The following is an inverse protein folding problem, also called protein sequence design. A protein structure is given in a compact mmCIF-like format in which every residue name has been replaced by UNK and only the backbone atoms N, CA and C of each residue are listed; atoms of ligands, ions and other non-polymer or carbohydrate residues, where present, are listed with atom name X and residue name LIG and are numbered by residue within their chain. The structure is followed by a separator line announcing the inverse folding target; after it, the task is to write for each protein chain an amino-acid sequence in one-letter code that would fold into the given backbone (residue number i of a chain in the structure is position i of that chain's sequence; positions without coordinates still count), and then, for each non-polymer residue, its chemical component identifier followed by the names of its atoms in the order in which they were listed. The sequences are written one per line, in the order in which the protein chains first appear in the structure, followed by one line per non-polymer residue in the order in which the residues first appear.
data_IF_830099669746
#
_entry.id   IF_830099669746
#
_cell.length_a   1.000
_cell.length_b   1.000
_cell.length_c   1.000
_cell.angle_alpha   90.00
_cell.angle_beta   90.00
_cell.angle_gamma   90.00
#
_symmetry.space_group_name_H-M   'P 1'
#
loop_
_entity.id
_entity.type
_entity.pdbx_description
1 polymer ?
#
# COMPACT_ATOMS: atom_id res chain seq x y z
N UNK A 1 -10.00 19.01 -15.75
CA UNK A 1 -8.56 19.33 -16.09
C UNK A 1 -7.94 18.67 -17.50
N UNK A 2 -7.70 19.08 -17.92
CA UNK A 2 -6.48 17.91 -19.50
C UNK A 2 -6.11 17.23 -19.27
N UNK A 3 -6.38 16.14 -20.38
CA UNK A 3 -5.93 15.02 -19.80
C UNK A 3 -4.17 14.86 -19.79
N UNK A 4 -3.51 15.76 -20.28
CA UNK A 4 -2.28 16.36 -19.99
C UNK A 4 -1.97 16.43 -18.46
N UNK A 5 -2.51 17.19 -17.69
CA UNK A 5 -1.59 17.68 -16.37
C UNK A 5 -2.41 16.39 -15.83
N UNK A 6 -3.57 15.88 -15.72
CA UNK A 6 -3.95 14.43 -14.88
C UNK A 6 -2.46 13.72 -15.02
N UNK A 7 -2.04 13.17 -16.09
CA UNK A 7 -0.84 12.62 -16.09
C UNK A 7 0.58 12.93 -15.94
N UNK A 8 0.81 14.42 -15.57
CA UNK A 8 1.89 14.81 -15.41
C UNK A 8 1.51 14.64 -13.54
N UNK A 9 0.37 15.06 -12.77
CA UNK A 9 0.15 15.30 -11.61
C UNK A 9 0.45 13.60 -11.34
N UNK A 10 -0.03 12.59 -12.18
CA UNK A 10 0.00 11.38 -11.31
C UNK A 10 1.45 10.92 -11.59
N UNK A 11 2.72 11.16 -12.26
CA UNK A 11 3.84 10.77 -12.34
C UNK A 11 4.60 11.66 -11.05
N UNK A 12 4.51 12.88 -11.09
CA UNK A 12 4.87 13.67 -9.95
C UNK A 12 4.86 13.09 -8.47
N UNK A 13 3.31 12.71 -8.17
CA UNK A 13 3.02 12.07 -7.08
C UNK A 13 3.67 10.86 -6.99
N UNK A 14 3.60 9.58 -7.97
CA UNK A 14 4.57 8.53 -8.23
C UNK A 14 5.82 9.09 -7.72
N UNK A 15 6.80 9.65 -7.99
CA UNK A 15 7.84 9.78 -7.97
C UNK A 15 8.47 10.79 -6.57
N UNK A 16 7.52 11.24 -6.15
CA UNK A 16 7.49 11.60 -4.86
C UNK A 16 7.18 10.71 -3.82
N UNK A 17 6.16 9.62 -4.27
CA UNK A 17 5.77 8.73 -3.15
C UNK A 17 6.70 7.67 -3.07
N UNK A 18 7.47 7.55 -4.02
CA UNK A 18 9.22 6.58 -4.13
C UNK A 18 10.05 7.05 -3.56
N UNK A 19 10.33 8.55 -3.85
CA UNK A 19 11.09 9.19 -3.37
C UNK A 19 11.73 9.24 -1.56
N UNK A 20 10.17 9.76 -1.16
CA UNK A 20 9.65 9.34 0.15
C UNK A 20 10.17 8.34 0.85
N UNK A 21 9.41 7.12 0.13
CA UNK A 21 9.46 5.44 0.94
C UNK A 21 10.88 5.46 0.91
N UNK A 22 11.93 5.57 -0.35
CA UNK A 22 13.09 5.07 -0.59
C UNK A 22 13.79 5.87 0.80
N UNK A 23 13.96 7.28 0.99
CA UNK A 23 14.20 8.03 2.26
C UNK A 23 13.49 7.47 3.95
N UNK A 24 12.31 7.19 3.98
CA UNK A 24 12.35 6.35 5.02
C UNK A 24 12.77 4.81 5.31
N UNK A 25 13.22 4.47 4.37
CA UNK A 25 13.74 2.75 4.75
C UNK A 25 15.10 3.30 5.32
N UNK A 26 15.52 4.06 4.52
CA UNK A 26 17.07 5.25 5.48
C UNK A 26 17.08 5.59 7.04
N UNK A 27 15.97 5.90 7.12
CA UNK A 27 15.68 6.61 8.56
C UNK A 27 14.89 5.95 9.45
N UNK A 28 15.42 4.93 9.94
CA UNK A 28 15.13 3.62 10.95
C UNK A 28 14.43 4.38 12.35
N UNK A 29 14.75 5.29 12.83
CA UNK A 29 14.49 5.64 13.96
C UNK A 29 13.43 6.52 14.08
N UNK A 30 12.80 6.98 12.80
CA UNK A 30 11.66 7.64 12.41
C UNK A 30 10.91 7.17 11.34
N UNK A 31 11.03 6.13 10.93
CA UNK A 31 10.08 5.20 9.96
C UNK A 31 8.91 5.36 10.03
N UNK A 32 8.35 5.11 11.47
CA UNK A 32 6.97 4.83 11.22
C UNK A 32 6.17 6.36 11.01
N UNK A 33 7.00 7.60 11.73
CA UNK A 33 6.46 8.87 11.38
C UNK A 33 6.73 9.52 10.00
N UNK A 34 7.70 9.17 9.15
CA UNK A 34 8.17 9.16 8.10
C UNK A 34 7.21 8.52 6.88
N UNK A 35 6.86 7.32 7.12
CA UNK A 35 6.11 6.23 6.35
C UNK A 35 4.74 6.79 5.78
N UNK A 36 4.04 7.04 7.73
CA UNK A 36 2.73 7.86 8.16
C UNK A 36 2.53 8.96 6.98
N UNK A 37 3.70 9.97 7.35
CA UNK A 37 3.41 11.00 6.55
C UNK A 37 3.29 10.97 5.09
N UNK A 38 4.48 10.24 4.71
CA UNK A 38 4.27 9.87 2.99
C UNK A 38 2.70 9.52 2.55
N UNK A 39 2.07 8.32 2.95
CA UNK A 39 0.76 7.89 3.27
C UNK A 39 -0.44 9.02 3.07
N UNK A 40 -0.48 10.04 4.04
CA UNK A 40 -1.36 11.40 4.44
C UNK A 40 -1.31 12.05 3.05
N UNK A 41 0.20 11.96 2.89
CA UNK A 41 0.63 13.30 1.26
C UNK A 41 0.05 12.57 -0.02
N UNK A 42 -0.15 11.25 0.12
CA UNK A 42 -0.65 10.35 -0.58
C UNK A 42 -2.22 10.39 -0.74
N UNK A 43 -3.21 10.41 0.48
CA UNK A 43 -4.44 10.64 0.49
C UNK A 43 -4.88 11.17 0.37
N UNK A 44 -4.07 12.89 0.77
CA UNK A 44 -4.37 14.39 0.16
C UNK A 44 -4.57 14.55 -1.19
N UNK A 45 -3.32 13.84 -2.28
CA UNK A 45 -3.07 13.69 -3.51
C UNK A 45 -4.37 13.33 -4.57
N UNK A 46 -4.75 11.60 -3.92
CA UNK A 46 -5.83 11.14 -3.69
C UNK A 46 -7.45 11.49 -3.63
N UNK A 47 -7.37 12.51 -3.12
CA UNK A 47 -8.43 12.99 -2.33
C UNK A 47 -8.57 14.42 -3.16
N UNK A 48 -7.89 14.88 -3.72
CA UNK A 48 -7.85 16.15 -4.59
C UNK A 48 -7.99 16.08 -6.08
N UNK A 49 -7.34 14.29 -6.72
CA UNK A 49 -7.24 14.35 -8.58
C UNK A 49 -7.75 13.14 -8.26
N UNK A 50 -8.11 12.62 -7.57
CA UNK A 50 -8.81 11.05 -7.52
C UNK A 50 -10.47 11.39 -7.95
N UNK A 51 -10.66 10.39 -8.79
CA UNK A 51 -12.11 9.94 -9.13
C UNK A 51 -12.74 8.59 -8.50
N UNK A 52 -13.04 9.05 -7.37
CA UNK A 52 -13.62 7.39 -6.42
C UNK A 52 -14.96 7.81 -6.91
N UNK A 53 -15.45 6.13 -7.64
CA UNK A 53 -16.71 5.53 -8.26
C UNK A 53 -16.98 4.47 -7.49
N UNK A 54 -18.12 4.69 -6.57
CA UNK A 54 -18.55 3.38 -5.73
C UNK A 54 -19.42 2.57 -6.78
N UNK A 55 -18.97 1.43 -7.05
CA UNK A 55 -19.71 0.66 -8.40
C UNK A 55 -20.69 -0.47 -7.00
N UNK A 56 -20.37 -0.30 -6.31
CA UNK A 56 -20.75 -1.73 -5.22
C UNK A 56 -21.33 -0.82 -3.35
N UNK A 57 -22.37 -1.90 -3.33
CA UNK A 57 -22.63 -1.01 -2.05
C UNK A 57 -21.60 -1.51 -0.83
N UNK A 58 -21.62 -0.99 0.24
CA UNK A 58 -20.64 -1.42 1.16
C UNK A 58 -20.46 -2.25 1.35
N UNK A 59 -21.74 -3.36 2.26
CA UNK A 59 -21.35 -4.54 2.44
C UNK A 59 -20.95 -5.55 1.44
N UNK A 60 -20.92 -5.37 0.36
CA UNK A 60 -20.23 -6.39 -0.73
C UNK A 60 -18.70 -6.00 -0.36
N UNK A 61 -18.19 -4.80 -0.41
CA UNK A 61 -17.01 -4.35 -0.01
C UNK A 61 -16.24 -5.41 1.26
N UNK A 62 -17.07 -5.39 2.24
CA UNK A 62 -17.04 -5.62 3.28
C UNK A 62 -16.75 -7.00 3.65
N UNK A 63 -17.48 -7.91 2.90
CA UNK A 63 -17.45 -9.19 2.87
C UNK A 63 -16.50 -9.51 1.62
N UNK A 64 -16.49 -9.05 0.19
CA UNK A 64 -14.97 -9.61 -0.28
C UNK A 64 -13.51 -8.87 0.53
N UNK A 65 -13.39 -7.87 0.57
CA UNK A 65 -12.61 -7.21 1.57
C UNK A 65 -11.88 -8.45 2.81
N UNK A 66 -13.17 -8.59 3.51
CA UNK A 66 -13.00 -10.17 4.99
C UNK A 66 -12.44 -11.52 4.31
N UNK A 67 -12.85 -11.50 2.96
CA UNK A 67 -12.56 -12.40 2.71
C UNK A 67 -10.89 -12.99 1.99
N UNK A 68 -10.83 -11.94 1.00
CA UNK A 68 -9.71 -11.81 0.57
C UNK A 68 -7.97 -11.60 1.85
N UNK A 69 -9.10 -10.57 2.48
CA UNK A 69 -7.51 -10.52 3.57
C UNK A 69 -7.40 -11.96 4.65
N UNK A 70 -8.61 -12.83 4.77
CA UNK A 70 -8.57 -14.06 4.80
C UNK A 70 -7.83 -15.15 4.53
N UNK A 71 -7.63 -15.28 3.11
CA UNK A 71 -6.85 -15.74 2.14
C UNK A 71 -5.78 -15.28 2.29
N UNK A 72 -5.39 -14.79 1.95
CA UNK A 72 -4.05 -13.84 2.77
C UNK A 72 -3.42 -14.18 3.66
N UNK A 73 -4.17 -14.25 4.58
CA UNK A 73 -3.57 -14.19 5.58
C UNK A 73 -2.97 -15.63 5.76
N UNK A 74 -3.74 -16.78 5.67
CA UNK A 74 -3.38 -17.75 5.16
C UNK A 74 -2.61 -18.17 4.61
N UNK A 75 -2.12 -17.80 3.33
CA UNK A 75 -1.50 -17.91 2.34
C UNK A 75 0.22 -17.02 3.04
N UNK A 76 -0.05 -15.99 3.44
CA UNK A 76 0.84 -15.69 4.54
C UNK A 76 1.47 -16.42 5.62
N UNK A 77 0.63 -17.02 6.60
CA UNK A 77 0.56 -17.74 7.53
C UNK A 77 2.03 -18.99 6.89
N UNK A 78 1.11 -19.65 5.76
CA UNK A 78 1.64 -20.58 5.16
C UNK A 78 2.77 -20.69 4.72
N UNK A 79 3.33 -19.60 3.91
CA UNK A 79 4.56 -19.39 3.54
C UNK A 79 5.62 -19.59 4.56
N UNK A 80 5.66 -18.79 5.70
CA UNK A 80 6.21 -18.69 7.06
C UNK A 80 6.20 -20.15 7.34
N UNK A 81 5.40 -20.93 7.47
CA UNK A 81 5.85 -22.72 7.92
C UNK A 81 6.42 -22.84 6.71
N UNK A 82 6.40 -23.02 5.09
CA UNK A 82 7.03 -23.78 4.72
C UNK A 82 8.71 -23.03 4.39
N UNK A 83 8.75 -21.45 4.48
CA UNK A 83 9.97 -21.12 4.06
C UNK A 83 11.03 -21.84 4.88
N UNK A 84 11.30 -22.24 6.24
CA UNK A 84 12.22 -23.10 6.77
C UNK A 84 12.49 -24.05 5.97
N UNK A 85 12.17 -25.02 5.59
CA UNK A 85 11.80 -26.06 4.93
C UNK A 85 12.78 -25.83 2.97
N UNK A 86 12.51 -24.67 3.14
CA UNK A 86 13.03 -24.51 1.77
C UNK A 86 14.31 -23.54 1.42
N UNK A 87 14.52 -22.52 2.47
CA UNK A 87 15.49 -21.56 3.05
C UNK A 87 15.69 -21.37 4.03
N UNK A 88 15.88 -21.57 4.87
CA UNK A 88 16.62 -21.18 6.26
C UNK A 88 17.12 -19.60 6.05
N UNK A 89 17.97 -19.16 4.92
CA UNK A 89 18.67 -17.45 4.77
C UNK A 89 17.44 -16.85 4.91
N UNK A 90 16.73 -17.13 3.90
CA UNK A 90 15.07 -15.96 3.94
C UNK A 90 14.45 -16.06 5.11
N UNK A 91 14.18 -16.85 5.78
CA UNK A 91 13.41 -16.79 7.02
C UNK A 91 14.43 -15.87 7.86
N UNK A 92 15.31 -16.15 8.19
CA UNK A 92 16.38 -15.00 9.01
C UNK A 92 16.47 -13.67 8.49
N UNK A 93 16.65 -13.43 7.44
CA UNK A 93 16.29 -11.85 6.72
C UNK A 93 14.66 -11.36 7.10
N UNK A 94 13.98 -12.15 6.49
CA UNK A 94 12.37 -11.70 7.22
C UNK A 94 12.30 -11.67 8.64
N UNK A 95 12.91 -12.39 9.53
CA UNK A 95 12.87 -12.03 11.05
C UNK A 95 13.47 -11.10 10.90
N UNK A 96 14.96 -10.72 10.72
CA UNK A 96 15.62 -9.36 11.11
C UNK A 96 14.67 -8.18 10.29
N UNK A 97 14.60 -7.92 8.96
CA UNK A 97 13.35 -6.89 8.31
C UNK A 97 12.36 -6.59 9.65
N UNK A 98 11.72 -7.38 9.96
CA UNK A 98 10.43 -7.64 11.29
C UNK A 98 10.99 -6.91 12.50
N UNK A 99 12.06 -7.49 12.63
CA UNK A 99 12.38 -6.37 14.11
C UNK A 99 12.92 -5.24 14.40
N UNK A 100 13.43 -4.87 12.80
CA UNK A 100 13.96 -3.72 12.39
C UNK A 100 12.65 -2.37 12.38
N UNK A 101 11.93 -3.18 11.39
CA UNK A 101 10.73 -1.69 10.56
C UNK A 101 9.66 -2.59 11.33
N UNK A 102 9.24 -3.67 12.12
CA UNK A 102 8.20 -4.04 12.61
C UNK A 102 7.18 -2.87 13.76
N UNK A 103 6.51 -2.71 13.91
CA UNK A 103 5.39 -1.84 15.54
C UNK A 103 5.87 -2.52 16.45
N UNK A 104 6.58 -1.56 16.94
CA UNK A 104 6.86 -1.85 18.82
C UNK A 104 6.39 -1.38 19.74
N UNK A 105 5.33 -0.23 19.41
CA UNK A 105 4.01 0.11 20.47
C UNK A 105 2.91 0.25 20.18
N UNK A 106 2.02 0.47 21.19
CA UNK A 106 0.69 0.70 20.48
C UNK A 106 0.35 1.90 19.36
N UNK A 107 1.08 2.69 19.32
CA UNK A 107 1.33 4.04 17.97
C UNK A 107 1.57 3.90 16.90
N UNK A 108 2.57 2.85 16.66
CA UNK A 108 2.83 2.41 15.23
C UNK A 108 1.81 1.02 14.89
N UNK A 109 1.07 0.41 15.77
CA UNK A 109 0.23 -0.10 15.40
C UNK A 109 -1.24 0.46 14.88
N UNK A 110 -1.51 1.44 15.58
CA UNK A 110 -2.77 2.50 15.44
C UNK A 110 -2.10 3.04 13.93
N UNK A 111 -0.92 3.38 13.83
CA UNK A 111 -0.39 4.22 12.25
C UNK A 111 -0.96 3.28 11.30
N UNK A 112 -0.16 2.09 11.74
CA UNK A 112 -0.10 1.00 10.79
C UNK A 112 -2.17 0.61 10.13
N UNK A 113 -2.68 1.00 10.98
CA UNK A 113 -4.28 0.21 10.65
C UNK A 113 -4.74 1.34 10.21
N UNK A 114 -4.78 2.26 10.99
CA UNK A 114 -5.53 3.94 10.20
C UNK A 114 -4.88 4.64 8.90
N UNK A 115 -3.76 4.86 9.01
CA UNK A 115 -2.46 5.65 8.11
C UNK A 115 -2.44 4.71 7.13
N UNK A 116 -1.67 3.57 7.22
CA UNK A 116 -1.02 2.64 6.37
C UNK A 116 -1.66 2.34 5.54
N UNK A 117 -2.35 1.34 6.21
CA UNK A 117 -3.24 0.11 5.62
C UNK A 117 -4.70 1.06 4.45
N UNK A 118 -5.18 2.46 5.45
CA UNK A 118 -5.81 3.33 4.35
C UNK A 118 -5.50 3.63 3.84
N UNK A 119 -4.08 4.47 3.77
CA UNK A 119 -3.56 5.28 2.94
C UNK A 119 -3.21 4.46 1.91
N UNK A 120 -2.23 3.08 1.73
CA UNK A 120 -2.01 2.07 0.89
C UNK A 120 -3.78 2.02 0.00
N UNK A 121 -4.48 1.95 0.31
CA UNK A 121 -5.50 1.59 -0.11
C UNK A 121 -6.37 2.81 -1.15
N UNK A 122 -6.45 4.13 -0.52
CA UNK A 122 -6.75 5.25 -1.02
C UNK A 122 -5.86 5.75 -2.49
N UNK A 123 -4.32 5.51 -1.92
CA UNK A 123 -3.61 6.00 -2.64
C UNK A 123 -3.48 4.89 -3.92
N UNK A 124 -3.31 3.54 -4.07
CA UNK A 124 -3.18 2.87 -4.77
C UNK A 124 -3.94 2.02 -5.72
N UNK A 125 -5.24 2.30 -4.98
CA UNK A 125 -7.01 1.85 -5.87
C UNK A 125 -7.51 2.65 -6.51
N UNK A 126 -7.62 3.39 -4.82
CA UNK A 126 -8.62 4.81 -5.37
C UNK A 126 -7.95 5.91 -6.23
N UNK A 127 -6.40 5.83 -6.47
CA UNK A 127 -5.95 7.44 -7.63
C UNK A 127 -4.95 6.30 -8.39
N UNK A 128 -4.05 5.83 -8.14
CA UNK A 128 -3.58 5.33 -9.07
C UNK A 128 -3.81 4.15 -10.17
N UNK A 129 -4.51 2.96 -9.52
CA UNK A 129 -5.19 2.26 -10.50
C UNK A 129 -6.19 3.01 -11.35
N UNK A 130 -7.09 3.82 -10.73
CA UNK A 130 -8.36 4.11 -11.58
C UNK A 130 -7.33 5.14 -12.53
N UNK A 131 -6.68 5.79 -12.39
CA UNK A 131 -5.47 6.48 -13.89
C UNK A 131 -5.21 6.01 -14.41
N UNK A 132 -4.69 4.41 -14.09
CA UNK A 132 -3.85 3.49 -14.81
C UNK A 132 -4.82 2.79 -16.19
N UNK A 133 -5.86 2.46 -15.36
CA UNK A 133 -7.25 2.20 -16.39
C UNK A 133 -7.60 2.94 -17.52
N UNK A 134 -6.91 4.23 -17.57
CA UNK A 134 -7.50 4.86 -18.90
C UNK A 134 -6.37 5.02 -20.08
N UNK A 135 -5.29 4.24 -19.68
CA UNK A 135 -3.97 4.03 -20.14
C UNK A 135 -3.76 2.67 -20.50
N UNK A 136 -4.77 1.25 -19.51
CA UNK A 136 -3.86 -0.01 -19.53
C UNK A 136 -5.36 -0.42 -20.06
N UNK A 137 -5.06 -1.86 -19.87
CA UNK A 137 -6.75 -2.86 -19.47
C UNK A 137 -6.62 -3.35 -18.21
N UNK A 138 -7.52 -3.13 -17.43
CA UNK A 138 -8.23 -2.90 -16.05
C UNK A 138 -7.23 -4.00 -15.29
N UNK A 139 -6.63 -5.48 -16.02
CA UNK A 139 -6.63 -6.49 -15.47
C UNK A 139 -5.00 -5.81 -15.20
N UNK A 140 -3.89 -5.58 -15.94
CA UNK A 140 -2.77 -4.86 -15.79
C UNK A 140 -2.48 -3.82 -14.79
N UNK A 141 -3.69 -2.74 -14.79
CA UNK A 141 -3.69 -1.90 -14.00
C UNK A 141 -3.81 -1.98 -12.35
N UNK A 142 -4.61 -3.36 -12.19
CA UNK A 142 -4.65 -4.22 -10.99
C UNK A 142 -3.42 -4.79 -10.63
N UNK A 143 -2.42 -5.49 -11.35
CA UNK A 143 -1.49 -5.85 -11.47
C UNK A 143 -0.11 -5.10 -11.38
N UNK A 144 -0.09 -4.11 -11.72
CA UNK A 144 0.76 -2.83 -11.31
C UNK A 144 0.57 -2.06 -9.96
N UNK A 145 -0.50 -2.45 -9.91
CA UNK A 145 -0.77 -1.78 -8.17
C UNK A 145 -1.21 -2.79 -7.26
N UNK A 146 -1.62 -3.46 -7.64
CA UNK A 146 -0.87 -4.86 -6.11
C UNK A 146 0.53 -5.15 -5.50
#
# INVERSE_FOLDING_TARGET
MTKSKETIVLLLSLIFIFAMLTYTFQEKAIFWYLYAFTLLVGIAVALVFGKFEDQLPTWKYLIYGTGYGTITYGLVKLGFIILPYIDSSVTKEVSKFLSTYGPTNIWHYLMLIFIVVVGEEIFWRGYVQQQLKRFTSPIYAVFVTA
#
